data_IF_418872798074
#
_entry.id   IF_418872798074
#
_cell.length_a   1.000
_cell.length_b   1.000
_cell.length_c   1.000
_cell.angle_alpha   90.00
_cell.angle_beta   90.00
_cell.angle_gamma   90.00
#
_symmetry.space_group_name_H-M   'P 1'
#
loop_
_entity.id
_entity.type
_entity.pdbx_description
1 polymer ?
#
# COMPACT_ATOMS: atom_id res chain seq x y z
N UNK A 1 25.08 -1.23 4.01
CA UNK A 1 24.75 -2.54 2.96
C UNK A 1 23.21 -1.52 3.16
N UNK A 2 22.87 -1.09 1.83
CA UNK A 2 22.09 -0.47 1.29
C UNK A 2 20.52 -1.42 0.98
N UNK A 3 19.64 -1.19 1.94
CA UNK A 3 18.08 -1.09 1.93
C UNK A 3 17.72 0.86 1.94
N UNK A 4 16.76 0.84 1.37
CA UNK A 4 17.01 2.40 1.79
C UNK A 4 16.10 2.78 2.79
N UNK A 5 16.63 2.76 4.16
CA UNK A 5 16.11 2.98 5.48
C UNK A 5 16.24 5.03 5.43
N UNK A 6 15.25 5.54 4.99
CA UNK A 6 15.62 7.11 5.81
C UNK A 6 14.89 7.46 6.61
N UNK A 7 15.28 7.61 7.29
CA UNK A 7 14.98 8.67 8.74
C UNK A 7 15.06 9.94 7.99
N UNK A 8 13.64 10.72 8.13
CA UNK A 8 13.63 11.94 8.42
C UNK A 8 11.93 12.25 8.35
N UNK A 9 11.73 13.20 9.56
CA UNK A 9 10.18 13.25 10.14
C UNK A 9 9.61 14.67 9.18
N UNK A 10 8.56 14.54 9.39
CA UNK A 10 7.29 15.62 9.98
C UNK A 10 6.10 15.77 9.32
N UNK A 11 5.04 16.29 10.15
CA UNK A 11 4.10 16.70 9.73
C UNK A 11 2.69 16.14 9.27
N UNK A 12 1.89 15.58 10.52
CA UNK A 12 0.43 16.32 10.35
C UNK A 12 -0.38 16.15 8.97
N UNK A 13 -1.11 14.88 8.33
CA UNK A 13 -2.16 14.84 7.37
C UNK A 13 -3.20 13.80 8.03
N UNK A 14 -4.32 14.46 8.61
CA UNK A 14 -5.90 13.62 8.84
C UNK A 14 -5.31 12.20 8.12
N UNK A 15 -5.42 11.11 8.09
CA UNK A 15 -5.70 9.69 7.54
C UNK A 15 -7.20 9.56 7.50
N UNK A 16 -7.69 9.90 6.35
CA UNK A 16 -9.40 9.87 6.00
C UNK A 16 -9.02 8.65 5.59
N UNK A 17 -10.05 7.79 6.63
CA UNK A 17 -10.83 6.18 5.56
C UNK A 17 -11.32 6.58 4.59
N UNK A 18 -11.04 5.70 3.52
CA UNK A 18 -11.82 5.67 2.52
C UNK A 18 -11.55 4.10 1.97
N UNK A 19 -12.87 3.97 1.90
CA UNK A 19 -13.54 2.75 1.37
C UNK A 19 -14.75 2.69 2.26
N UNK A 20 -16.00 2.47 1.14
CA UNK A 20 -17.14 2.17 1.75
C UNK A 20 -17.04 0.41 1.17
N UNK A 21 -17.72 -0.36 2.33
CA UNK A 21 -17.90 -1.81 1.92
C UNK A 21 -18.08 -2.11 0.93
N UNK A 22 -18.24 -3.19 0.20
CA UNK A 22 -18.86 -3.90 -0.92
C UNK A 22 -18.76 -5.36 -0.63
N UNK A 23 -17.97 -6.22 0.07
CA UNK A 23 -18.25 -6.85 1.32
C UNK A 23 -17.31 -6.23 2.51
N UNK A 24 -16.73 -6.94 3.24
CA UNK A 24 -15.73 -6.98 4.63
C UNK A 24 -14.15 -7.21 3.72
N UNK A 25 -13.97 -6.91 2.93
CA UNK A 25 -12.75 -6.86 2.53
C UNK A 25 -12.24 -5.43 2.87
N UNK A 26 -10.76 -5.75 3.98
CA UNK A 26 -9.85 -4.92 4.31
C UNK A 26 -9.10 -4.46 3.36
N UNK A 27 -8.65 -5.00 2.73
CA UNK A 27 -7.60 -5.14 1.34
C UNK A 27 -7.59 -4.81 0.00
N UNK A 28 -6.86 -3.75 -0.64
CA UNK A 28 -7.64 -3.27 -2.01
C UNK A 28 -6.81 -4.21 -3.12
N UNK A 29 -6.11 -5.29 -2.53
CA UNK A 29 -5.37 -6.35 -3.75
C UNK A 29 -6.40 -7.20 -3.71
N UNK A 30 -6.96 -7.63 -2.36
CA UNK A 30 -7.48 -8.71 -2.75
C UNK A 30 -9.14 -8.55 -3.39
N UNK A 31 -9.74 -7.36 -3.20
CA UNK A 31 -10.91 -6.94 -4.04
C UNK A 31 -10.27 -6.92 -5.31
N UNK A 32 -9.70 -6.15 -5.91
CA UNK A 32 -9.31 -6.03 -7.17
C UNK A 32 -9.09 -7.57 -7.74
N UNK A 33 -8.58 -8.50 -7.75
CA UNK A 33 -8.38 -9.70 -7.33
C UNK A 33 -9.65 -10.46 -7.57
N UNK A 34 -10.66 -10.15 -6.70
CA UNK A 34 -12.43 -10.91 -6.96
C UNK A 34 -13.21 -10.16 -8.03
N UNK A 35 -12.55 -8.73 -8.24
CA UNK A 35 -13.66 -8.05 -9.53
C UNK A 35 -13.09 -8.50 -10.46
N UNK A 36 -11.38 -8.87 -10.80
CA UNK A 36 -11.03 -9.74 -11.88
C UNK A 36 -11.90 -11.20 -12.43
N UNK A 37 -12.32 -11.86 -11.09
CA UNK A 37 -12.49 -13.37 -11.24
C UNK A 37 -14.11 -13.12 -11.33
N UNK A 38 -14.78 -11.75 -11.43
CA UNK A 38 -16.47 -11.30 -11.53
C UNK A 38 -16.79 -11.97 -9.83
N UNK A 39 -16.37 -12.37 -9.11
CA UNK A 39 -16.67 -12.47 -7.84
C UNK A 39 -17.11 -11.34 -7.26
N UNK A 40 -17.05 -10.30 -7.18
CA UNK A 40 -17.49 -8.48 -7.04
C UNK A 40 -17.28 -8.16 -8.58
N UNK A 41 -19.05 -7.33 -8.67
CA UNK A 41 -19.28 -6.45 -9.88
C UNK A 41 -17.90 -5.65 -10.36
N UNK A 42 -16.95 -4.97 -9.14
CA UNK A 42 -16.01 -4.14 -9.17
C UNK A 42 -15.37 -3.25 -8.20
N UNK A 43 -14.49 -2.81 -8.23
CA UNK A 43 -13.55 -1.91 -7.34
C UNK A 43 -14.49 -0.13 -7.43
N UNK A 44 -14.74 0.28 -6.07
CA UNK A 44 -15.39 1.53 -6.23
C UNK A 44 -14.58 2.39 -5.55
N UNK A 45 -13.84 3.39 -6.26
CA UNK A 45 -13.41 4.09 -5.63
C UNK A 45 -13.72 5.35 -5.10
N UNK A 46 -13.56 5.77 -3.62
CA UNK A 46 -13.90 6.75 -3.24
C UNK A 46 -13.19 7.80 -3.22
N UNK A 47 -13.42 8.83 -3.39
CA UNK A 47 -12.84 10.24 -3.13
C UNK A 47 -11.69 10.73 -4.41
N UNK A 48 -12.14 11.18 -4.95
CA UNK A 48 -11.76 11.84 -6.28
C UNK A 48 -11.29 13.43 -6.01
N UNK A 49 -11.65 13.72 -5.45
CA UNK A 49 -11.19 15.21 -4.85
C UNK A 49 -9.83 15.60 -3.99
N UNK A 50 -9.06 14.67 -3.92
CA UNK A 50 -7.56 15.01 -3.33
C UNK A 50 -6.92 16.03 -4.63
N UNK A 51 -5.75 16.62 -3.65
CA UNK A 51 -4.86 17.62 -3.94
C UNK A 51 -4.21 16.21 -4.59
N UNK A 52 -4.30 16.15 -5.53
CA UNK A 52 -3.67 14.44 -6.19
C UNK A 52 -3.27 15.05 -7.95
N UNK A 53 -2.31 14.66 -8.36
CA UNK A 53 -2.36 14.97 -10.00
C UNK A 53 -3.74 14.27 -10.72
N UNK A 54 -4.25 12.85 -10.19
CA UNK A 54 -5.14 12.17 -10.76
C UNK A 54 -6.29 12.23 -9.63
N UNK A 55 -6.36 12.88 -8.75
CA UNK A 55 -7.57 13.43 -7.64
C UNK A 55 -7.91 12.25 -6.77
N UNK A 56 -7.13 11.21 -7.24
CA UNK A 56 -7.41 9.78 -5.78
C UNK A 56 -6.28 9.77 -4.95
N UNK A 57 -6.67 9.07 -3.59
CA UNK A 57 -5.79 9.00 -2.42
C UNK A 57 -4.49 8.57 -2.94
N UNK A 58 -3.05 8.81 -2.02
CA UNK A 58 -1.48 8.45 -2.48
C UNK A 58 -1.47 7.21 -0.89
N UNK A 59 -0.76 6.57 -1.58
CA UNK A 59 -0.52 5.20 -0.23
C UNK A 59 0.82 5.00 -1.10
N UNK A 60 1.83 4.35 0.10
CA UNK A 60 2.72 3.62 -0.29
C UNK A 60 2.43 1.95 -0.03
N UNK A 61 2.63 1.53 -1.56
CA UNK A 61 2.27 0.28 -1.62
C UNK A 61 3.18 -0.72 -1.49
N UNK A 62 3.89 -1.55 -0.37
CA UNK A 62 4.66 -2.61 -0.59
C UNK A 62 4.53 -3.85 -0.71
N UNK A 63 5.42 -4.61 -1.57
CA UNK A 63 5.17 -5.87 -1.53
C UNK A 63 5.33 -6.95 -0.25
N UNK A 64 4.44 -7.97 0.32
CA UNK A 64 4.65 -8.93 1.31
C UNK A 64 5.54 -9.39 1.42
N UNK A 65 6.65 -9.98 0.25
CA UNK A 65 7.96 -10.60 0.63
C UNK A 65 8.95 -9.53 0.98
N UNK A 66 8.88 -8.18 0.56
CA UNK A 66 10.06 -7.03 1.06
C UNK A 66 9.28 -6.84 2.08
N UNK A 67 8.03 -6.85 2.90
CA UNK A 67 8.12 -6.94 4.49
C UNK A 67 8.37 -7.83 5.08
N UNK A 68 8.79 -9.15 5.12
CA UNK A 68 8.93 -10.42 5.18
C UNK A 68 10.73 -10.01 5.21
N UNK A 69 11.73 -9.51 4.11
CA UNK A 69 13.01 -9.41 4.15
C UNK A 69 13.21 -7.92 4.91
N UNK A 70 12.27 -7.34 5.06
CA UNK A 70 12.88 -6.01 6.35
C UNK A 70 12.57 -6.99 7.73
N UNK A 71 11.64 -7.97 8.11
CA UNK A 71 11.78 -8.36 9.13
C UNK A 71 12.86 -9.63 9.52
N UNK A 72 13.56 -9.84 8.30
CA UNK A 72 14.38 -10.75 8.81
C UNK A 72 16.00 -9.78 8.67
N UNK A 73 16.13 -8.93 8.36
CA UNK A 73 17.21 -7.89 8.33
C UNK A 73 16.73 -7.09 9.74
N UNK A 74 15.13 -6.83 10.08
CA UNK A 74 15.54 -6.53 11.71
C UNK A 74 15.92 -7.20 12.84
N UNK A 75 15.86 -8.50 12.69
CA UNK A 75 15.91 -9.79 13.55
C UNK A 75 17.20 -9.99 13.38
N UNK A 76 18.09 -9.87 12.29
CA UNK A 76 19.90 -9.66 12.67
C UNK A 76 20.49 -8.87 12.93
N UNK A 77 19.52 -7.95 13.22
CA UNK A 77 20.08 -6.77 13.97
C UNK A 77 19.85 -6.43 15.09
N UNK A 78 18.87 -7.39 15.35
CA UNK A 78 18.01 -7.34 17.06
C UNK A 78 19.02 -7.02 18.11
N UNK A 79 19.56 -6.46 19.16
CA UNK A 79 20.55 -6.51 19.89
C UNK A 79 19.34 -7.29 21.56
N UNK A 80 20.28 -7.70 22.42
CA UNK A 80 19.23 -8.10 24.19
C UNK A 80 19.31 -6.77 24.46
N UNK A 81 18.08 -6.23 24.88
CA UNK A 81 17.91 -5.19 26.17
C UNK A 81 17.44 -4.02 24.72
N UNK A 82 17.71 -4.30 23.65
CA UNK A 82 17.45 -2.74 22.79
C UNK A 82 16.05 -3.04 21.83
N UNK A 83 15.70 -1.75 21.83
CA UNK A 83 14.17 -1.79 21.11
C UNK A 83 13.93 -0.94 19.55
N UNK A 84 14.09 -1.76 18.72
CA UNK A 84 14.64 -1.29 16.75
C UNK A 84 13.22 -0.44 16.51
N UNK A 85 12.50 0.37 16.43
CA UNK A 85 11.70 0.89 15.41
C UNK A 85 11.83 1.45 14.20
N UNK A 86 11.63 0.86 13.35
CA UNK A 86 11.88 0.85 12.19
C UNK A 86 10.05 1.28 11.25
N UNK A 87 10.56 2.31 9.78
CA UNK A 87 9.46 2.27 8.91
C UNK A 87 10.03 1.23 7.96
N UNK A 88 8.89 0.34 7.01
CA UNK A 88 9.15 -0.33 6.17
C UNK A 88 7.93 0.04 5.19
N UNK A 89 8.60 1.15 3.57
CA UNK A 89 7.86 1.04 2.94
C UNK A 89 8.52 1.24 1.27
N UNK A 90 8.46 1.83 0.23
CA UNK A 90 9.08 2.20 -0.54
C UNK A 90 9.62 2.98 -0.94
N UNK A 91 9.34 3.88 0.00
CA UNK A 91 8.84 5.61 -0.34
C UNK A 91 8.79 6.33 -1.47
N UNK A 92 7.37 5.62 -2.10
CA UNK A 92 7.54 5.77 -3.49
C UNK A 92 5.64 5.38 -2.57
N UNK A 93 4.99 7.07 -3.15
CA UNK A 93 3.23 7.19 -3.01
C UNK A 93 3.25 6.93 -4.40
N UNK A 94 2.18 5.96 -4.26
CA UNK A 94 1.10 5.62 -5.57
C UNK A 94 -0.22 6.00 -5.40
N UNK A 95 -0.88 6.32 -6.77
CA UNK A 95 -2.38 6.61 -6.77
C UNK A 95 -3.13 5.41 -6.42
N UNK A 96 -4.17 5.74 -5.63
CA UNK A 96 -5.71 4.20 -5.98
C UNK A 96 -6.11 4.28 -7.49
N UNK A 97 -5.95 5.17 -8.17
CA UNK A 97 -5.93 4.94 -9.98
C UNK A 97 -4.61 4.20 -10.37
N UNK A 98 -3.12 4.62 -10.38
CA UNK A 98 -2.38 3.93 -10.76
C UNK A 98 -2.33 2.61 -9.85
N UNK A 99 -2.65 2.25 -8.85
CA UNK A 99 -2.67 0.96 -8.51
C UNK A 99 -3.69 -0.31 -9.23
N UNK A 100 -4.75 0.54 -9.36
CA UNK A 100 -5.65 -0.38 -10.08
C UNK A 100 -5.17 -0.89 -11.56
N UNK A 101 -4.80 0.31 -12.41
CA UNK A 101 -4.34 -0.56 -13.92
C UNK A 101 -3.28 -1.35 -13.64
N UNK A 102 -1.83 -1.27 -12.57
CA UNK A 102 -1.09 -1.91 -12.20
C UNK A 102 -1.97 -3.44 -12.46
N UNK A 103 -2.85 -3.63 -11.16
CA UNK A 103 -3.76 -5.14 -10.96
C UNK A 103 -4.14 -5.32 -12.23
N UNK A 104 -4.93 -4.63 -13.19
CA UNK A 104 -5.86 -4.89 -14.57
C UNK A 104 -4.22 -5.43 -15.28
N UNK A 105 -2.88 -4.71 -15.67
CA UNK A 105 -1.88 -5.26 -16.18
C UNK A 105 -1.21 -6.43 -15.67
N UNK A 106 -1.54 -6.74 -14.37
CA UNK A 106 -0.98 -7.97 -13.71
C UNK A 106 -2.00 -9.56 -14.10
N UNK A 107 -2.82 -8.79 -14.39
CA UNK A 107 -4.29 -9.91 -14.70
C UNK A 107 -4.13 -9.86 -16.38
N UNK A 108 -3.87 -9.53 -16.86
CA UNK A 108 -3.95 -9.44 -18.46
C UNK A 108 -5.45 -8.64 -19.01
N UNK A 109 -5.65 -7.75 -18.36
CA UNK A 109 -7.00 -7.37 -18.74
C UNK A 109 -6.87 -5.75 -19.46
N UNK A 110 -5.99 -5.36 -19.84
CA UNK A 110 -5.26 -4.62 -20.95
C UNK A 110 -4.38 -4.68 -21.85
#
# INVERSE_FOLDING_TARGET
MWVRMKREISRGGQLAVCVGRLRGEKYRSGACFDAARGIISGLKVRGIAYATPDGTCVRDYIDVTDLVDAHVKALANAQPSKVGIYNVGTGKGNSVKEFVEACKKAQGLI
#
